data_IF_034959463412
#
_entry.id   IF_034959463412
#
_cell.length_a   1.000
_cell.length_b   1.000
_cell.length_c   1.000
_cell.angle_alpha   90.00
_cell.angle_beta   90.00
_cell.angle_gamma   90.00
#
_symmetry.space_group_name_H-M   'P 1'
#
loop_
_entity.id
_entity.type
_entity.pdbx_description
1 polymer ?
#
# COMPACT_ATOMS: atom_id res chain seq x y z
N UNK A 1 4.15 13.84 -2.59
CA UNK A 1 5.73 13.06 -3.45
C UNK A 1 5.82 11.72 -4.19
N UNK A 2 4.93 10.95 -4.47
CA UNK A 2 5.36 9.85 -4.74
C UNK A 2 6.24 8.51 -4.03
N UNK A 3 6.44 9.11 -3.33
CA UNK A 3 7.73 8.41 -2.66
C UNK A 3 7.36 6.93 -1.45
N UNK A 4 7.59 5.74 -1.62
CA UNK A 4 6.93 4.91 -0.83
C UNK A 4 8.47 3.93 -0.61
N UNK A 5 8.40 4.08 1.10
CA UNK A 5 9.60 4.05 2.06
C UNK A 5 9.46 2.56 2.55
N UNK A 6 8.09 1.90 2.35
CA UNK A 6 7.62 0.47 2.84
C UNK A 6 6.98 0.12 3.30
N UNK A 7 6.45 -0.83 4.37
CA UNK A 7 6.02 -1.37 5.11
C UNK A 7 5.98 -1.15 6.55
N UNK A 8 5.52 -0.52 7.50
CA UNK A 8 6.19 -0.03 8.68
C UNK A 8 5.23 -0.54 9.77
N UNK A 9 3.95 -0.66 9.54
CA UNK A 9 2.68 -1.62 11.17
C UNK A 9 2.34 -0.77 10.73
N UNK A 10 2.27 0.74 10.70
CA UNK A 10 1.16 1.94 10.62
C UNK A 10 1.32 2.18 9.49
N UNK A 11 1.67 2.01 7.94
CA UNK A 11 1.88 2.54 7.05
C UNK A 11 0.87 3.02 6.17
N UNK A 12 0.27 4.49 5.84
CA UNK A 12 -0.49 5.02 5.18
C UNK A 12 -0.45 5.64 3.95
N UNK A 13 -0.96 5.07 2.41
CA UNK A 13 -0.80 5.09 1.20
C UNK A 13 -1.45 5.59 1.10
N UNK A 14 -1.25 6.98 0.29
CA UNK A 14 -2.35 7.87 -0.72
C UNK A 14 -1.63 7.34 -2.35
N UNK A 15 -2.59 7.16 -2.98
CA UNK A 15 -2.44 6.89 -4.56
C UNK A 15 -2.92 8.33 -5.34
N UNK A 16 -1.98 8.30 -6.12
CA UNK A 16 -2.32 9.54 -6.73
C UNK A 16 -4.30 9.81 -7.59
N UNK A 17 -5.03 8.97 -7.80
CA UNK A 17 -6.72 9.10 -7.84
C UNK A 17 -7.04 9.50 -6.28
N UNK A 18 -6.48 9.83 -5.16
CA UNK A 18 -6.83 10.32 -4.21
C UNK A 18 -7.19 9.43 -3.23
N UNK A 19 -7.30 8.01 -3.57
CA UNK A 19 -7.64 7.15 -2.85
C UNK A 19 -6.48 6.67 -1.76
N UNK A 20 -6.92 6.35 -0.24
CA UNK A 20 -6.25 6.44 0.96
C UNK A 20 -6.41 4.90 1.43
N UNK A 21 -5.06 4.52 1.68
CA UNK A 21 -5.09 2.97 2.17
C UNK A 21 -4.43 2.83 3.25
N UNK A 22 -5.04 2.04 4.54
CA UNK A 22 -3.74 1.53 5.50
C UNK A 22 -3.78 0.07 5.21
N UNK A 23 -2.03 0.02 5.69
CA UNK A 23 -1.30 -1.35 6.00
C UNK A 23 -2.80 -2.51 6.93
N UNK A 24 -3.09 -3.61 6.42
CA UNK A 24 -4.30 -4.37 7.11
C UNK A 24 -3.51 -5.31 8.40
N UNK A 25 -2.42 -5.65 8.13
CA UNK A 25 -1.60 -6.74 8.94
C UNK A 25 -0.43 -5.55 9.74
N UNK A 26 -0.66 -4.98 10.73
CA UNK A 26 0.16 -4.44 11.26
C UNK A 26 2.28 -5.07 11.53
N UNK A 27 1.92 -6.27 11.24
CA UNK A 27 3.50 -6.94 11.12
C UNK A 27 4.29 -7.01 10.16
N UNK A 28 3.51 -6.51 8.80
CA UNK A 28 4.35 -6.52 7.56
C UNK A 28 5.12 -5.63 7.32
N UNK A 29 6.68 -6.27 7.26
CA UNK A 29 7.64 -5.07 6.99
C UNK A 29 8.30 -5.62 5.49
N UNK A 30 7.77 -4.25 4.75
CA UNK A 30 8.41 -4.55 3.48
C UNK A 30 9.15 -3.54 3.25
N UNK A 31 10.71 -3.51 2.45
CA UNK A 31 11.52 -2.97 2.01
C UNK A 31 11.49 -2.86 0.35
N UNK A 32 10.53 -1.90 -0.62
CA UNK A 32 10.23 -1.88 -1.92
C UNK A 32 12.03 -1.50 -2.30
N UNK A 33 12.30 -2.37 -3.15
CA UNK A 33 13.43 -1.89 -4.52
C UNK A 33 13.52 -0.67 -5.32
N UNK A 34 12.11 -0.38 -5.35
CA UNK A 34 11.76 0.55 -6.27
C UNK A 34 11.55 1.89 -4.96
N UNK A 35 11.72 3.29 -4.58
CA UNK A 35 10.91 4.37 -3.81
C UNK A 35 10.44 5.42 -4.19
N UNK A 36 10.96 5.87 -5.41
CA UNK A 36 10.69 7.31 -6.05
C UNK A 36 9.51 6.99 -7.09
N UNK A 37 8.01 7.04 -7.16
CA UNK A 37 7.06 7.20 -7.60
C UNK A 37 7.21 5.31 -8.45
N UNK A 38 6.51 4.46 -7.62
CA UNK A 38 6.77 3.46 -8.15
C UNK A 38 5.14 3.39 -8.12
N UNK A 39 4.63 2.20 -9.32
CA UNK A 39 3.38 1.73 -9.80
C UNK A 39 3.05 1.25 -8.59
N UNK A 40 1.80 1.18 -8.14
CA UNK A 40 0.91 0.48 -7.49
C UNK A 40 -0.69 0.21 -8.00
N UNK A 41 -0.92 -1.05 -7.65
CA UNK A 41 -2.13 -1.33 -8.21
C UNK A 41 -3.30 -2.05 -6.90
N UNK A 42 -4.25 -1.37 -6.69
CA UNK A 42 -5.41 -2.14 -5.57
C UNK A 42 -6.19 -3.95 -6.38
N UNK A 43 -6.10 -4.49 -5.96
CA UNK A 43 -6.78 -5.62 -6.26
C UNK A 43 -8.08 -6.18 -5.01
N UNK A 44 -9.08 -6.16 -5.40
CA UNK A 44 -10.19 -6.44 -4.46
C UNK A 44 -10.76 -7.69 -5.08
N UNK A 45 -10.60 -8.60 -3.91
CA UNK A 45 -10.98 -9.89 -4.08
C UNK A 45 -11.78 -10.34 -2.84
N UNK A 46 -12.44 -11.82 -2.94
CA UNK A 46 -13.02 -12.13 -1.83
C UNK A 46 -12.68 -12.06 -0.32
N UNK A 47 -11.21 -11.51 -0.20
CA UNK A 47 -10.90 -11.75 1.29
C UNK A 47 -10.77 -10.23 1.31
N UNK A 48 -11.19 -9.40 0.84
CA UNK A 48 -10.48 -7.77 0.32
C UNK A 48 -9.91 -7.34 -0.32
N UNK A 49 -8.93 -6.32 0.11
CA UNK A 49 -8.19 -5.45 -1.32
C UNK A 49 -6.73 -5.94 -0.54
N UNK A 50 -6.19 -6.61 -2.12
CA UNK A 50 -4.34 -6.06 -1.79
C UNK A 50 -4.02 -5.08 -2.47
N UNK A 51 -2.30 -4.54 -2.08
CA UNK A 51 -1.44 -3.84 -2.86
C UNK A 51 -0.64 -4.11 -3.29
N UNK A 52 -0.29 -3.88 -4.63
CA UNK A 52 0.61 -4.51 -5.18
C UNK A 52 2.06 -3.56 -5.43
N UNK A 53 2.90 -3.14 -4.89
CA UNK A 53 3.64 -1.60 -5.19
C UNK A 53 4.43 -2.21 -6.19
N UNK A 54 5.44 -1.71 -7.08
CA UNK A 54 6.71 -2.15 -7.83
C UNK A 54 7.47 -2.42 -6.96
N UNK A 55 8.13 -3.62 -7.38
CA UNK A 55 9.65 -3.93 -6.68
C UNK A 55 9.36 -4.45 -4.86
N UNK A 56 8.17 -4.76 -4.13
CA UNK A 56 7.29 -5.81 -3.01
C UNK A 56 7.01 -6.31 -3.55
N UNK A 57 6.72 -7.60 -2.33
CA UNK A 57 5.46 -8.28 -2.22
C UNK A 57 4.48 -7.71 -2.33
N UNK A 58 3.07 -8.38 -3.03
CA UNK A 58 1.45 -7.86 -2.50
C UNK A 58 1.65 -8.46 -0.92
N UNK A 59 0.27 -7.51 -0.74
CA UNK A 59 -0.07 -6.85 0.93
C UNK A 59 -1.24 -6.33 0.96
N UNK A 60 -1.98 -6.59 1.99
CA UNK A 60 -3.09 -6.80 2.84
C UNK A 60 -3.34 -5.14 3.01
N UNK A 61 -4.23 -4.07 2.44
CA UNK A 61 -4.54 -3.11 2.95
C UNK A 61 -6.04 -2.63 3.07
N UNK A 62 -6.56 -2.18 4.08
CA UNK A 62 -7.96 -1.64 4.42
C UNK A 62 -8.18 -0.03 3.78
N UNK A 63 -9.49 0.41 2.84
CA UNK A 63 -9.66 1.76 2.55
C UNK A 63 -9.70 2.55 3.84
N UNK A 64 -9.36 3.76 3.83
CA UNK A 64 -9.43 4.93 4.52
C UNK A 64 -10.72 5.67 3.95
N UNK A 65 -11.80 5.52 5.04
CA UNK A 65 -13.07 5.49 4.66
C UNK A 65 -13.22 6.79 5.41
N UNK A 66 -13.51 8.63 4.95
CA UNK A 66 -12.94 9.16 5.45
C UNK A 66 -11.77 10.02 6.13
N UNK A 67 -11.14 10.61 5.63
CA UNK A 67 -9.57 10.64 5.36
C UNK A 67 -9.69 12.10 6.36
#
# INVERSE_FOLDING_TARGET
DGTFNGLTGRTIIRLEDGTVWKQANADDRYRPKVTDHPAAVVIHGIFGYKMQVEGTQEFYVDPVRNP
#
